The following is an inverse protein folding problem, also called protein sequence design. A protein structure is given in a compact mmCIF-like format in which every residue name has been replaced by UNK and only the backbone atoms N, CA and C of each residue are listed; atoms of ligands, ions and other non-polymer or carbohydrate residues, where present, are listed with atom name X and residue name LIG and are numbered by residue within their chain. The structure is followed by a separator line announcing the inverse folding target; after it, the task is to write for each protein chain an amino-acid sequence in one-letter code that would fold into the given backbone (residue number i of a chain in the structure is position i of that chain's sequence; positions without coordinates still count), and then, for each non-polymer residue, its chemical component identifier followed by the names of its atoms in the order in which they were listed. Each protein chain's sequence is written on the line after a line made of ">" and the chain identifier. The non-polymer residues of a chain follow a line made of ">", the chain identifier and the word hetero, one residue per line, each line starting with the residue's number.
data_IF_589574067368
#
_entry.id   IF_589574067368
#
_cell.length_a   1.000
_cell.length_b   1.000
_cell.length_c   1.000
_cell.angle_alpha   90.00
_cell.angle_beta   90.00
_cell.angle_gamma   90.00
#
_symmetry.space_group_name_H-M   'P 1'
#
loop_
_entity.id
_entity.type
_entity.pdbx_description
1 polymer ?
#
# COMPACT_ATOMS: atom_id res chain seq x y z
N UNK A 1 -34.80 11.40 -13.83
CA UNK A 1 -33.47 11.72 -13.13
C UNK A 1 -32.37 10.33 -14.01
N UNK A 2 -31.29 11.31 -14.77
CA UNK A 2 -30.81 9.84 -15.30
C UNK A 2 -29.40 9.42 -14.08
N UNK A 3 -29.61 8.11 -14.31
CA UNK A 3 -28.49 7.50 -13.02
C UNK A 3 -27.31 7.36 -13.87
N UNK A 4 -26.08 8.40 -13.39
CA UNK A 4 -25.44 8.19 -13.71
C UNK A 4 -23.50 7.51 -12.72
N UNK A 5 -22.88 6.93 -13.40
CA UNK A 5 -22.07 5.95 -12.52
C UNK A 5 -20.38 6.51 -13.16
N UNK A 6 -19.61 7.07 -11.57
CA UNK A 6 -18.76 7.78 -11.46
C UNK A 6 -17.66 6.10 -11.69
N UNK A 7 -16.42 6.58 -12.97
CA UNK A 7 -15.72 5.85 -13.07
C UNK A 7 -14.45 5.89 -12.48
N UNK A 8 -13.74 5.79 -11.21
CA UNK A 8 -12.78 6.81 -10.38
C UNK A 8 -11.23 6.18 -10.93
N UNK A 9 -10.60 6.48 -11.24
CA UNK A 9 -9.57 6.70 -11.20
C UNK A 9 -8.46 7.72 -11.14
N UNK A 10 -7.28 7.23 -10.91
CA UNK A 10 -6.11 7.89 -10.55
C UNK A 10 -5.45 8.85 -11.60
N UNK A 11 -5.53 10.05 -11.41
CA UNK A 11 -5.46 11.19 -13.18
C UNK A 11 -3.96 10.63 -13.31
N UNK A 12 -3.60 9.94 -14.46
CA UNK A 12 -2.47 10.23 -15.00
C UNK A 12 -2.25 10.86 -16.39
N UNK A 13 -1.23 11.96 -16.56
CA UNK A 13 -1.18 11.96 -18.01
C UNK A 13 -0.56 11.46 -19.28
N UNK A 14 0.03 10.67 -18.66
CA UNK A 14 0.57 9.44 -19.66
C UNK A 14 -0.75 8.25 -20.17
N UNK A 15 -1.65 8.27 -19.32
CA UNK A 15 -2.92 7.55 -19.88
C UNK A 15 -3.80 8.03 -21.09
N UNK A 16 -4.22 7.05 -22.23
CA UNK A 16 -4.88 7.40 -22.97
C UNK A 16 -6.17 7.82 -22.72
N UNK A 17 -6.96 8.27 -23.35
CA UNK A 17 -8.76 9.23 -23.00
C UNK A 17 -9.33 7.97 -22.52
N UNK A 18 -9.92 7.79 -21.37
CA UNK A 18 -10.62 7.10 -20.85
C UNK A 18 -11.65 7.44 -21.25
N UNK A 19 -12.23 8.54 -21.49
CA UNK A 19 -13.86 8.51 -21.70
C UNK A 19 -13.87 8.21 -23.35
N UNK A 20 -13.26 8.07 -24.09
CA UNK A 20 -13.08 7.22 -25.56
C UNK A 20 -13.27 5.52 -25.68
N UNK A 21 -12.16 5.22 -24.00
CA UNK A 21 -11.82 3.95 -24.49
C UNK A 21 -13.42 3.60 -23.52
N UNK A 22 -14.22 3.86 -22.52
CA UNK A 22 -15.37 3.38 -22.29
C UNK A 22 -16.36 3.66 -22.93
N UNK A 23 -16.33 4.63 -24.04
CA UNK A 23 -17.00 4.50 -24.88
C UNK A 23 -16.82 3.55 -26.04
N UNK A 24 -15.86 3.77 -26.73
CA UNK A 24 -15.63 2.69 -27.77
C UNK A 24 -16.27 1.01 -27.31
N UNK A 25 -15.93 0.24 -25.83
CA UNK A 25 -15.81 -0.47 -25.15
C UNK A 25 -17.20 -0.74 -24.71
N UNK A 26 -18.26 0.41 -24.67
CA UNK A 26 -19.74 -0.26 -24.06
C UNK A 26 -20.77 -0.94 -24.54
N UNK A 27 -19.86 -1.64 -26.04
CA UNK A 27 -21.18 -2.46 -26.64
C UNK A 27 -20.89 -3.86 -25.54
N UNK A 28 -19.81 -4.13 -24.61
CA UNK A 28 -18.91 -5.38 -23.49
C UNK A 28 -20.40 -5.58 -22.87
N UNK A 29 -20.64 -4.05 -22.41
CA UNK A 29 -21.70 -4.01 -21.85
C UNK A 29 -23.02 -4.63 -21.52
N UNK A 30 -23.35 -4.14 -22.90
CA UNK A 30 -24.70 -3.84 -23.57
C UNK A 30 -24.78 -5.34 -24.39
N UNK A 31 -23.97 -5.86 -24.37
CA UNK A 31 -24.28 -7.48 -24.65
C UNK A 31 -25.09 -8.54 -23.33
N UNK A 32 -24.87 -7.78 -22.27
CA UNK A 32 -25.96 -8.57 -21.48
C UNK A 32 -27.20 -7.36 -21.50
N UNK A 33 -28.62 -8.09 -21.32
CA UNK A 33 -29.85 -7.36 -21.04
C UNK A 33 -30.06 -6.30 -19.68
N UNK A 34 -29.45 -6.91 -18.57
CA UNK A 34 -29.31 -6.45 -17.23
C UNK A 34 -28.85 -5.11 -17.36
N UNK A 35 -27.32 -5.42 -17.72
CA UNK A 35 -26.04 -4.39 -17.77
C UNK A 35 -26.81 -3.31 -18.99
N UNK A 36 -27.31 -3.61 -19.83
CA UNK A 36 -27.92 -2.41 -20.93
C UNK A 36 -28.77 -1.63 -19.95
N UNK A 37 -30.09 -2.24 -19.18
CA UNK A 37 -30.29 -1.26 -18.61
C UNK A 37 -29.79 -0.22 -17.58
N UNK A 38 -29.23 -1.38 -16.79
CA UNK A 38 -28.37 -0.32 -15.62
C UNK A 38 -27.68 0.49 -16.42
N UNK A 39 -26.68 0.33 -17.54
CA UNK A 39 -25.57 1.06 -17.94
C UNK A 39 -26.15 1.84 -19.53
N UNK A 40 -26.76 2.98 -19.62
CA UNK A 40 -27.14 3.55 -20.96
C UNK A 40 -26.09 4.00 -21.18
N UNK A 41 -26.60 4.64 -22.60
CA UNK A 41 -25.19 5.04 -23.24
C UNK A 41 -24.58 6.62 -22.30
N UNK A 42 -23.51 7.09 -22.04
CA UNK A 42 -23.16 8.27 -21.15
C UNK A 42 -23.71 7.91 -19.97
N UNK A 43 -24.07 6.35 -18.86
CA UNK A 43 -24.10 6.51 -17.53
C UNK A 43 -23.12 6.38 -17.21
N UNK A 44 -22.05 6.14 -17.45
CA UNK A 44 -20.92 5.75 -17.33
C UNK A 44 -19.52 7.28 -17.03
N UNK A 45 -19.39 7.71 -15.86
CA UNK A 45 -18.40 9.34 -16.19
C UNK A 45 -17.26 8.90 -16.08
N UNK A 46 -16.29 9.12 -16.75
CA UNK A 46 -14.80 8.74 -16.20
C UNK A 46 -14.74 10.01 -15.30
N UNK A 47 -14.27 9.79 -14.04
CA UNK A 47 -13.79 10.60 -12.72
C UNK A 47 -12.25 10.65 -12.63
N UNK A 48 -11.62 11.83 -12.07
CA UNK A 48 -9.96 11.77 -11.62
C UNK A 48 -9.93 12.02 -10.61
N UNK A 49 -9.59 11.09 -9.55
CA UNK A 49 -9.01 11.14 -8.09
C UNK A 49 -7.89 12.00 -8.36
N UNK A 50 -7.13 12.85 -7.46
CA UNK A 50 -5.90 13.28 -7.22
C UNK A 50 -4.74 11.86 -7.07
N UNK A 51 -3.70 11.72 -7.71
CA UNK A 51 -2.79 10.92 -7.35
C UNK A 51 -2.06 11.05 -5.90
N UNK A 52 -1.36 9.74 -5.14
CA UNK A 52 -1.27 9.95 -3.70
C UNK A 52 0.38 10.86 -3.84
N UNK A 53 0.24 11.78 -2.93
CA UNK A 53 1.08 12.40 -2.74
C UNK A 53 2.37 11.58 -2.07
N UNK A 54 3.38 12.44 -1.88
CA UNK A 54 4.92 11.81 -1.31
C UNK A 54 4.67 11.72 -0.02
N UNK A 55 4.10 12.71 0.67
CA UNK A 55 3.29 12.58 2.17
C UNK A 55 2.21 11.10 2.24
N UNK A 56 1.62 10.75 1.32
CA UNK A 56 0.50 10.03 1.29
C UNK A 56 1.74 8.73 0.98
N UNK A 57 2.42 8.54 0.46
CA UNK A 57 3.11 7.24 0.01
C UNK A 57 4.33 6.94 1.02
N UNK A 58 5.16 8.05 2.11
CA UNK A 58 5.47 8.39 3.04
C UNK A 58 5.29 7.35 4.49
N UNK A 59 4.11 8.23 4.38
CA UNK A 59 3.15 8.41 5.80
C UNK A 59 2.14 7.16 5.93
N UNK A 60 1.93 6.12 5.36
CA UNK A 60 2.06 4.92 6.68
C UNK A 60 2.91 4.43 7.40
N UNK A 61 2.62 5.05 8.58
CA UNK A 61 3.24 5.03 9.73
C UNK A 61 3.08 4.00 10.14
N UNK A 62 2.40 2.88 9.86
CA UNK A 62 1.95 1.38 10.40
C UNK A 62 2.91 0.22 9.27
N UNK A 63 3.65 -0.37 9.07
CA UNK A 63 3.97 -1.31 8.10
C UNK A 63 2.46 -1.93 8.54
N UNK A 64 1.52 -2.50 7.52
CA UNK A 64 0.37 -3.24 7.60
C UNK A 64 1.01 -4.11 7.56
N UNK A 65 0.57 -4.87 9.47
CA UNK A 65 1.15 -6.17 9.70
C UNK A 65 0.47 -7.04 8.66
N UNK A 66 1.38 -7.96 7.77
CA UNK A 66 0.98 -9.18 7.23
C UNK A 66 0.83 -9.46 8.65
N UNK A 67 -0.74 -10.21 8.06
CA UNK A 67 -1.55 -11.13 9.17
C UNK A 67 -0.59 -11.88 10.04
N UNK A 68 -0.53 -11.80 11.62
CA UNK A 68 0.41 -12.70 12.14
C UNK A 68 -0.65 -12.97 13.45
N UNK A 69 -0.81 -14.10 13.41
CA UNK A 69 -1.85 -14.71 14.04
C UNK A 69 -1.67 -13.89 15.36
N UNK A 70 -2.50 -15.03 16.12
CA UNK A 70 -3.06 -14.68 17.71
C UNK A 70 -1.66 -14.96 18.48
N UNK A 71 -1.11 -14.06 19.20
CA UNK A 71 -0.44 -14.35 20.64
C UNK A 71 0.79 -15.43 20.69
N UNK A 72 1.86 -15.13 19.84
CA UNK A 72 2.76 -16.16 20.40
C UNK A 72 3.64 -14.62 20.73
N UNK A 73 4.03 -14.67 22.35
CA UNK A 73 4.96 -13.85 22.73
C UNK A 73 6.03 -13.41 22.33
N UNK A 74 5.66 -12.88 21.62
CA UNK A 74 7.40 -11.76 20.92
C UNK A 74 8.28 -11.13 21.79
N UNK A 75 9.38 -11.85 21.69
CA UNK A 75 10.55 -11.68 22.89
C UNK A 75 10.93 -9.79 22.43
N UNK A 76 10.57 -8.85 23.33
CA UNK A 76 10.84 -7.58 22.63
C UNK A 76 11.95 -7.88 22.45
N UNK A 77 12.91 -6.98 20.85
CA UNK A 77 14.38 -6.68 21.17
C UNK A 77 14.57 -6.55 19.18
N UNK A 78 15.41 -6.28 19.01
CA UNK A 78 15.77 -6.23 17.52
C UNK A 78 16.66 -7.70 17.10
N UNK A 79 16.23 -8.10 16.02
CA UNK A 79 16.54 -9.39 15.77
C UNK A 79 17.05 -9.72 13.90
N UNK A 80 17.80 -10.21 13.92
CA UNK A 80 18.52 -10.91 12.56
C UNK A 80 16.91 -11.27 11.86
N UNK A 81 17.11 -11.39 10.27
CA UNK A 81 16.12 -11.88 9.60
C UNK A 81 16.58 -12.65 9.28
N UNK A 82 15.20 -13.45 8.86
CA UNK A 82 15.94 -15.64 8.50
C UNK A 82 16.36 -15.50 7.23
N UNK A 83 16.87 -14.60 6.65
CA UNK A 83 17.79 -14.51 5.14
C UNK A 83 19.23 -14.85 5.55
N UNK A 84 19.79 -15.96 5.23
CA UNK A 84 21.05 -16.41 5.06
C UNK A 84 21.83 -15.59 4.70
N UNK A 85 21.83 -15.00 3.55
CA UNK A 85 22.85 -13.98 2.70
C UNK A 85 22.35 -12.66 2.74
N UNK A 86 21.58 -12.24 4.04
CA UNK A 86 22.01 -10.55 4.59
C UNK A 86 22.90 -10.04 4.84
N UNK A 87 23.27 -9.13 4.09
CA UNK A 87 25.09 -8.27 4.52
C UNK A 87 24.36 -7.79 5.55
N UNK A 88 23.37 -7.28 6.00
CA UNK A 88 23.40 -5.55 7.28
C UNK A 88 23.18 -6.70 8.29
N UNK A 89 22.45 -8.23 8.28
CA UNK A 89 22.51 -9.56 9.49
C UNK A 89 23.55 -9.82 9.75
N UNK A 90 24.75 -9.92 8.51
CA UNK A 90 26.01 -10.60 8.87
C UNK A 90 27.05 -9.81 9.58
N UNK A 91 26.97 -8.57 9.25
CA UNK A 91 28.69 -7.50 9.41
C UNK A 91 28.01 -6.47 9.84
N UNK A 92 26.71 -5.68 9.98
CA UNK A 92 26.40 -4.59 10.85
C UNK A 92 25.61 -4.53 11.49
N UNK A 93 24.77 -5.63 11.87
CA UNK A 93 23.43 -5.53 12.94
C UNK A 93 23.86 -6.76 14.26
N UNK A 94 23.75 -6.17 15.29
CA UNK A 94 23.41 -6.91 16.69
C UNK A 94 21.99 -6.55 17.57
N UNK A 95 21.55 -8.00 17.39
CA UNK A 95 20.76 -8.38 18.22
C UNK A 95 20.96 -7.56 19.48
N UNK A 96 19.57 -7.10 20.24
CA UNK A 96 19.46 -6.19 21.38
C UNK A 96 18.38 -6.32 21.54
N UNK A 97 18.13 -6.04 23.00
CA UNK A 97 17.00 -5.80 23.63
C UNK A 97 16.65 -4.23 23.89
N UNK A 98 18.03 -3.37 23.95
CA UNK A 98 18.12 -2.15 24.56
C UNK A 98 18.90 -1.43 23.25
N UNK A 99 19.17 -0.14 23.17
CA UNK A 99 20.43 0.80 22.42
C UNK A 99 20.76 1.77 23.48
N UNK A 100 21.89 2.05 23.42
CA UNK A 100 22.53 3.43 23.93
C UNK A 100 22.14 4.27 22.53
N UNK A 101 21.87 5.63 23.77
CA UNK A 101 21.79 6.93 22.83
C UNK A 101 23.33 7.26 22.52
N UNK A 102 24.11 7.13 21.54
CA UNK A 102 25.52 7.89 21.80
C UNK A 102 25.98 9.40 22.04
N UNK A 103 24.72 10.40 21.44
CA UNK A 103 24.21 12.00 22.25
C UNK A 103 24.07 12.16 23.57
N UNK A 104 23.41 11.14 23.98
CA UNK A 104 22.64 11.48 25.39
C UNK A 104 23.47 10.82 26.77
N UNK A 105 23.74 9.23 26.28
CA UNK A 105 24.29 8.30 27.24
C UNK A 105 22.96 7.23 28.08
N UNK A 106 22.02 7.36 27.39
CA UNK A 106 20.84 7.49 28.08
C UNK A 106 20.84 5.85 26.93
N UNK A 107 20.40 4.83 28.14
CA UNK A 107 19.94 2.93 27.21
C UNK A 107 18.32 3.20 27.55
N UNK A 108 18.08 3.09 26.10
CA UNK A 108 16.30 2.96 25.86
C UNK A 108 16.02 1.23 25.71
N UNK A 109 15.24 0.99 26.10
CA UNK A 109 14.12 -0.20 25.92
C UNK A 109 13.89 -0.57 24.82
N UNK A 110 13.90 -1.19 23.78
CA UNK A 110 12.83 -1.69 22.62
C UNK A 110 11.71 -2.63 23.52
N UNK A 111 10.50 -1.89 22.88
CA UNK A 111 9.03 -2.67 23.26
C UNK A 111 8.53 -3.40 21.93
N UNK A 112 9.56 -3.45 21.06
CA UNK A 112 8.61 -3.78 19.55
C UNK A 112 9.50 -5.19 19.55
N UNK A 113 9.43 -5.86 18.77
CA UNK A 113 9.85 -6.58 17.77
C UNK A 113 10.20 -6.29 16.71
N UNK A 114 11.31 -5.87 16.68
CA UNK A 114 11.85 -5.26 14.96
C UNK A 114 12.90 -6.73 14.53
N UNK A 115 12.17 -6.48 13.02
CA UNK A 115 13.07 -7.79 12.33
C UNK A 115 13.80 -6.42 11.07
N UNK A 116 15.06 -6.80 10.94
CA UNK A 116 15.88 -6.03 10.07
C UNK A 116 14.50 -6.04 8.55
N UNK A 117 14.48 -5.38 8.07
CA UNK A 117 13.29 -5.16 7.09
C UNK A 117 13.64 -3.97 6.02
N UNK A 118 14.72 -3.40 6.20
CA UNK A 118 15.17 -2.70 4.68
C UNK A 118 15.06 -3.22 3.74
N UNK A 119 13.38 -2.52 3.52
CA UNK A 119 13.51 -2.63 2.13
C UNK A 119 12.81 -1.47 1.63
N UNK A 120 14.25 -0.66 0.89
CA UNK A 120 13.83 0.37 0.18
C UNK A 120 12.93 0.21 -0.79
#
# INVERSE_FOLDING_TARGET
>A
TKKSFPFVIAFNPNLPDVGNIIRKHLFILQSNPKLKELFPRGAIIPSFRRSKNLKELLAPSRFKTVNEGPTIHHINGCFKCDRNRCDLCRNFFVESKSFLSFQTGKKYSIHSRLSVILKM
#
